data_IF_100631201626
#
_entry.id   IF_100631201626
#
_cell.length_a   1.000
_cell.length_b   1.000
_cell.length_c   1.000
_cell.angle_alpha   90.00
_cell.angle_beta   90.00
_cell.angle_gamma   90.00
#
_symmetry.space_group_name_H-M   'P 1'
#
loop_
_entity.id
_entity.type
_entity.pdbx_description
1 polymer ?
#
# COMPACT_ATOMS: atom_id res chain seq x y z
N UNK A 1 0.08 33.58 -10.90
CA UNK A 1 -1.58 33.93 -11.66
C UNK A 1 -1.28 32.15 -12.35
N UNK A 2 -2.29 30.87 -12.27
CA UNK A 2 -2.80 30.07 -12.87
C UNK A 2 -3.43 30.85 -14.10
N UNK A 3 -2.96 30.07 -15.11
CA UNK A 3 -3.93 30.75 -16.46
C UNK A 3 -5.30 30.05 -16.37
N UNK A 4 -6.61 30.81 -16.30
CA UNK A 4 -7.82 30.90 -15.97
C UNK A 4 -8.13 29.48 -17.71
N UNK A 5 -8.57 28.07 -16.95
CA UNK A 5 -8.27 26.87 -18.22
C UNK A 5 -10.03 27.29 -18.74
N UNK A 6 -9.73 26.92 -20.14
CA UNK A 6 -11.22 27.12 -20.67
C UNK A 6 -12.64 26.20 -20.22
N UNK A 7 -13.60 26.26 -20.12
CA UNK A 7 -14.45 25.48 -20.09
C UNK A 7 -14.74 24.41 -20.69
N UNK A 8 -13.89 24.32 -22.36
CA UNK A 8 -13.83 23.14 -23.22
C UNK A 8 -12.75 22.35 -22.52
N UNK A 9 -11.54 23.20 -22.25
CA UNK A 9 -10.43 22.54 -21.76
C UNK A 9 -10.73 21.65 -20.14
N UNK A 10 -11.56 22.16 -19.09
CA UNK A 10 -12.15 22.01 -18.28
C UNK A 10 -12.87 20.06 -18.50
N UNK A 11 -13.70 20.93 -19.69
CA UNK A 11 -14.71 19.48 -19.88
C UNK A 11 -13.73 18.22 -20.26
N UNK A 12 -12.94 18.90 -21.01
CA UNK A 12 -12.05 17.34 -21.70
C UNK A 12 -11.07 16.69 -20.51
N UNK A 13 -10.59 17.54 -19.06
CA UNK A 13 -9.95 16.91 -18.57
C UNK A 13 -11.04 16.00 -17.81
N UNK A 14 -12.52 16.17 -17.58
CA UNK A 14 -13.41 15.58 -16.67
C UNK A 14 -14.05 14.25 -17.65
N UNK A 15 -13.86 14.75 -18.90
CA UNK A 15 -13.81 13.34 -19.90
C UNK A 15 -12.83 11.99 -19.43
N UNK A 16 -11.49 12.35 -19.36
CA UNK A 16 -10.08 11.67 -19.56
C UNK A 16 -10.71 11.43 -18.23
N UNK A 17 -10.65 11.62 -16.90
CA UNK A 17 -10.64 11.53 -15.30
C UNK A 17 -12.42 10.28 -15.43
N UNK A 18 -13.02 10.26 -16.33
CA UNK A 18 -14.69 9.35 -16.16
C UNK A 18 -14.20 8.12 -16.97
N UNK A 19 -13.19 8.50 -18.01
CA UNK A 19 -12.77 7.68 -18.62
C UNK A 19 -11.76 6.72 -17.92
N UNK A 20 -10.58 7.21 -17.56
CA UNK A 20 -10.27 6.85 -16.81
C UNK A 20 -10.84 5.60 -15.52
N UNK A 21 -11.56 6.01 -15.19
CA UNK A 21 -12.98 5.51 -13.98
C UNK A 21 -13.38 4.33 -14.70
N UNK A 22 -14.07 4.68 -15.82
CA UNK A 22 -14.68 3.08 -16.41
C UNK A 22 -13.43 1.91 -17.10
N UNK A 23 -12.70 2.23 -17.41
CA UNK A 23 -10.90 1.83 -17.86
C UNK A 23 -11.13 1.08 -16.71
N UNK A 24 -10.87 1.31 -15.26
CA UNK A 24 -9.90 0.77 -14.34
C UNK A 24 -11.04 -0.57 -13.98
N UNK A 25 -12.21 -0.49 -14.56
CA UNK A 25 -13.02 -1.87 -14.48
C UNK A 25 -12.38 -2.82 -15.85
N UNK A 26 -12.18 -2.42 -16.40
CA UNK A 26 -11.32 -3.03 -18.08
C UNK A 26 -9.76 -3.31 -17.67
N UNK A 27 -9.61 -3.00 -16.88
CA UNK A 27 -7.91 -2.83 -16.55
C UNK A 27 -8.09 -4.32 -15.65
N UNK A 28 -8.62 -4.08 -14.79
CA UNK A 28 -8.99 -5.00 -13.45
C UNK A 28 -9.37 -6.38 -14.19
N UNK A 29 -10.08 -6.44 -14.49
CA UNK A 29 -10.82 -7.77 -15.83
C UNK A 29 -9.57 -8.32 -16.79
N UNK A 30 -8.85 -7.23 -17.24
CA UNK A 30 -8.02 -7.87 -17.77
C UNK A 30 -6.80 -8.51 -17.52
N UNK A 31 -6.52 -7.90 -16.10
CA UNK A 31 -5.54 -8.78 -14.92
C UNK A 31 -5.88 -10.58 -14.39
N UNK A 32 -7.40 -10.22 -13.68
CA UNK A 32 -8.08 -11.26 -13.75
C UNK A 32 -8.24 -12.55 -14.77
N UNK A 33 -8.41 -12.05 -15.74
CA UNK A 33 -8.49 -13.18 -16.85
C UNK A 33 -7.00 -13.30 -17.37
N UNK A 34 -5.94 -12.81 -17.25
CA UNK A 34 -4.46 -12.92 -17.79
C UNK A 34 -4.00 -12.52 -19.01
N UNK A 35 -4.99 -11.31 -20.06
CA UNK A 35 -4.89 -10.78 -20.91
C UNK A 35 -3.15 -9.99 -20.74
N UNK A 36 -3.17 -9.04 -19.50
CA UNK A 36 -1.86 -8.58 -19.91
C UNK A 36 -0.58 -9.60 -19.93
N UNK A 37 -0.81 -11.05 -18.95
CA UNK A 37 0.22 -11.68 -18.53
C UNK A 37 0.65 -12.36 -20.17
N UNK A 38 -1.19 -12.76 -21.01
CA UNK A 38 -1.08 -13.27 -22.15
C UNK A 38 -0.29 -12.57 -23.37
N UNK A 39 0.30 -10.93 -23.43
CA UNK A 39 0.77 -10.57 -23.86
C UNK A 39 2.14 -9.99 -23.69
N UNK A 40 1.90 -10.24 -22.29
CA UNK A 40 3.69 -9.77 -21.88
C UNK A 40 4.91 -10.08 -22.94
N UNK A 41 5.56 -9.92 -23.61
CA UNK A 41 6.65 -10.77 -24.35
C UNK A 41 6.30 -11.24 -25.77
N UNK A 42 5.28 -11.39 -25.81
CA UNK A 42 5.05 -12.08 -27.61
C UNK A 42 5.02 -11.02 -28.60
N UNK A 43 5.05 -9.47 -28.56
CA UNK A 43 4.69 -8.87 -29.92
C UNK A 43 3.75 -8.78 -30.18
N UNK A 44 3.31 -8.69 -31.52
CA UNK A 44 1.88 -8.32 -32.13
C UNK A 44 1.20 -9.36 -31.99
N UNK A 45 -0.04 -9.68 -31.47
CA UNK A 45 -1.09 -10.15 -31.12
C UNK A 45 -2.17 -9.78 -31.52
N UNK A 46 -3.13 -10.86 -32.52
CA UNK A 46 -4.49 -10.43 -32.67
C UNK A 46 -5.32 -10.71 -31.46
N UNK A 47 -6.82 -10.10 -31.61
CA UNK A 47 -7.80 -10.33 -30.90
C UNK A 47 -7.82 -11.63 -30.85
N UNK A 48 -8.36 -12.37 -31.58
CA UNK A 48 -8.36 -13.54 -31.90
C UNK A 48 -7.59 -14.54 -30.83
N UNK A 49 -6.40 -14.18 -31.62
CA UNK A 49 -5.22 -15.43 -31.02
C UNK A 49 -5.21 -14.73 -29.31
N UNK A 50 -5.01 -13.82 -28.65
CA UNK A 50 -5.23 -13.39 -27.46
C UNK A 50 -6.82 -13.92 -26.48
N UNK A 51 -7.75 -14.08 -27.13
CA UNK A 51 -8.97 -14.94 -26.84
C UNK A 51 -8.93 -16.31 -26.96
N UNK A 52 -8.34 -16.71 -27.50
CA UNK A 52 -8.01 -18.09 -27.51
C UNK A 52 -6.88 -19.27 -26.56
N UNK A 53 -6.01 -18.16 -26.45
CA UNK A 53 -4.77 -18.61 -25.33
C UNK A 53 -5.71 -18.40 -23.38
N UNK A 54 -6.39 -17.35 -23.80
CA UNK A 54 -7.16 -16.51 -22.58
C UNK A 54 -8.20 -17.10 -22.34
N UNK A 55 -8.94 -18.23 -22.95
CA UNK A 55 -10.08 -18.67 -22.94
C UNK A 55 -11.48 -17.57 -22.86
N UNK A 56 -11.28 -16.34 -23.54
CA UNK A 56 -11.94 -15.32 -23.70
C UNK A 56 -12.94 -15.15 -24.98
N UNK A 57 -13.96 -14.54 -25.12
CA UNK A 57 -14.88 -14.67 -26.01
C UNK A 57 -14.22 -13.16 -27.00
N UNK A 58 -13.77 -13.74 -28.06
CA UNK A 58 -13.28 -12.34 -29.27
C UNK A 58 -13.69 -11.69 -29.27
N UNK A 59 -14.75 -11.33 -29.42
CA UNK A 59 -15.60 -10.11 -29.32
C UNK A 59 -15.81 -8.99 -27.85
N UNK A 60 -15.58 -9.31 -26.92
CA UNK A 60 -15.32 -8.55 -25.41
C UNK A 60 -13.61 -8.17 -25.41
N UNK A 61 -12.81 -9.39 -25.88
CA UNK A 61 -11.01 -9.12 -25.73
C UNK A 61 -11.19 -8.11 -26.98
N UNK A 62 -11.72 -8.14 -28.00
CA UNK A 62 -11.41 -6.84 -28.91
C UNK A 62 -11.92 -5.60 -28.89
N UNK A 63 -12.98 -5.23 -27.86
CA UNK A 63 -13.48 -3.97 -27.43
C UNK A 63 -12.61 -3.69 -25.95
N UNK A 64 -11.73 -4.69 -25.27
CA UNK A 64 -10.95 -4.83 -24.38
C UNK A 64 -9.47 -4.21 -24.97
N UNK A 65 -9.21 -4.39 -25.82
CA UNK A 65 -7.83 -4.24 -26.65
C UNK A 65 -8.15 -3.13 -27.10
N UNK A 66 -9.23 -2.21 -27.76
CA UNK A 66 -9.56 -1.14 -28.32
C UNK A 66 -9.43 0.17 -26.96
N UNK A 67 -10.04 -0.42 -25.88
CA UNK A 67 -9.89 0.39 -24.91
C UNK A 67 -8.86 0.80 -23.96
N UNK A 68 -8.15 -0.12 -24.28
CA UNK A 68 -6.49 -0.45 -23.50
C UNK A 68 -5.89 0.58 -24.82
N UNK A 69 -5.84 0.72 -25.75
CA UNK A 69 -5.19 1.38 -26.74
C UNK A 69 -5.51 2.66 -27.09
N UNK A 70 -6.53 2.56 -26.82
CA UNK A 70 -7.08 4.38 -26.78
C UNK A 70 -6.71 5.17 -25.11
N UNK A 71 -6.51 4.31 -24.35
CA UNK A 71 -5.98 4.32 -22.73
C UNK A 71 -4.24 4.67 -22.75
N UNK A 72 -3.54 3.86 -24.29
CA UNK A 72 -2.08 4.18 -23.82
C UNK A 72 -1.78 2.75 -23.33
N UNK A 73 -2.19 2.07 -23.15
CA UNK A 73 -1.95 0.70 -22.32
C UNK A 73 -0.80 -0.07 -23.37
N UNK A 74 -1.53 -0.19 -24.44
CA UNK A 74 -1.15 -1.05 -25.64
C UNK A 74 -1.18 0.09 -26.94
N UNK A 75 -0.58 -0.65 -27.44
CA UNK A 75 -0.87 -0.15 -29.19
C UNK A 75 -1.15 -0.94 -30.27
N UNK A 76 -1.74 0.07 -30.94
CA UNK A 76 -2.25 -0.96 -32.02
C UNK A 76 -1.98 -0.82 -33.53
N UNK A 77 -1.17 -1.67 -34.12
CA UNK A 77 -1.01 -1.62 -35.47
C UNK A 77 -2.57 -1.99 -36.12
N UNK A 78 -2.86 -0.41 -37.22
CA UNK A 78 -3.62 -0.63 -38.51
C UNK A 78 -3.45 -1.37 -39.76
N UNK A 79 -2.15 -1.91 -39.76
CA UNK A 79 -2.36 -2.34 -41.37
C UNK A 79 -1.84 -4.05 -40.98
N UNK A 80 -1.64 -4.29 -39.60
CA UNK A 80 -1.68 -5.65 -38.95
C UNK A 80 -3.01 -6.12 -38.36
N UNK A 81 -3.93 -5.14 -38.04
CA UNK A 81 -4.72 -5.47 -37.20
C UNK A 81 -4.03 -6.11 -35.87
N UNK A 82 -3.19 -5.99 -35.37
CA UNK A 82 -2.67 -6.60 -33.92
C UNK A 82 -2.59 -5.37 -32.80
N UNK A 83 -2.07 -6.04 -31.98
CA UNK A 83 -1.73 -5.33 -31.00
C UNK A 83 -0.63 -5.57 -30.32
N UNK A 84 0.05 -4.86 -29.36
CA UNK A 84 1.36 -5.18 -28.71
C UNK A 84 1.11 -4.63 -27.44
N UNK A 85 1.83 -5.14 -26.38
CA UNK A 85 2.11 -4.77 -25.01
C UNK A 85 3.39 -3.82 -25.01
N UNK A 86 3.90 -2.59 -24.95
CA UNK A 86 5.45 -2.24 -24.70
C UNK A 86 5.82 -2.77 -23.39
N UNK A 87 7.60 -3.38 -23.53
CA UNK A 87 8.14 -3.97 -22.95
C UNK A 87 8.30 -3.05 -21.22
N UNK A 88 7.96 -1.79 -21.23
CA UNK A 88 8.41 -0.94 -20.19
C UNK A 88 6.96 -1.09 -19.92
N UNK A 89 5.90 -1.34 -20.22
CA UNK A 89 4.84 -1.85 -19.50
C UNK A 89 4.37 -3.06 -18.61
N UNK A 90 5.29 -3.88 -18.68
CA UNK A 90 5.16 -5.29 -18.34
C UNK A 90 5.05 -5.07 -16.84
N UNK A 91 6.25 -4.30 -16.20
CA UNK A 91 6.37 -3.77 -14.84
C UNK A 91 5.37 -3.64 -14.11
N UNK A 92 4.50 -2.81 -14.69
CA UNK A 92 2.79 -2.07 -14.17
C UNK A 92 1.92 -3.26 -14.30
N UNK A 93 1.96 -3.62 -15.70
CA UNK A 93 0.43 -4.18 -15.96
C UNK A 93 0.50 -6.21 -15.80
N UNK A 94 2.00 -6.42 -15.86
CA UNK A 94 1.46 -8.01 -16.17
C UNK A 94 2.38 -8.73 -14.86
N UNK A 95 3.36 -7.88 -14.44
CA UNK A 95 4.74 -8.39 -13.31
C UNK A 95 4.07 -8.10 -12.23
N UNK A 96 3.35 -9.08 -11.12
CA UNK A 96 3.35 -9.49 -9.86
C UNK A 96 4.53 -9.42 -9.08
N UNK A 97 5.67 -9.36 -9.43
CA UNK A 97 6.33 -8.88 -8.34
C UNK A 97 7.61 -7.67 -8.56
N UNK A 98 7.03 -7.13 -9.51
CA UNK A 98 7.50 -6.03 -10.11
C UNK A 98 6.88 -4.62 -8.89
N UNK A 99 7.78 -4.19 -8.04
CA UNK A 99 7.46 -2.71 -7.36
C UNK A 99 6.41 -1.86 -7.78
N UNK A 100 6.42 -1.74 -9.46
CA UNK A 100 6.22 -0.60 -10.03
C UNK A 100 4.29 -1.49 -10.74
N UNK A 101 4.33 -2.55 -10.20
CA UNK A 101 3.10 -3.10 -9.97
C UNK A 101 1.25 -2.73 -9.59
N UNK A 102 1.10 -1.73 -10.45
CA UNK A 102 -0.37 -0.54 -10.28
C UNK A 102 -1.81 -1.58 -9.92
N UNK A 103 -1.82 -2.33 -10.73
CA UNK A 103 -3.54 -3.10 -10.85
C UNK A 103 -3.78 -3.41 -9.57
N UNK A 104 -3.30 -3.68 -8.18
CA UNK A 104 -4.35 -4.00 -7.41
C UNK A 104 -4.71 -2.45 -6.72
N UNK A 105 -4.45 -1.51 -7.33
CA UNK A 105 -4.77 -0.32 -6.71
C UNK A 105 -6.31 -0.02 -7.37
N UNK A 106 -6.66 -0.86 -8.22
CA UNK A 106 -7.94 -0.92 -8.78
C UNK A 106 -9.08 -1.55 -8.27
N UNK A 107 -8.30 -2.61 -7.68
CA UNK A 107 -9.33 -3.44 -6.46
C UNK A 107 -9.58 -2.62 -5.12
N UNK A 108 -8.58 -1.65 -4.65
CA UNK A 108 -9.13 -1.08 -4.08
C UNK A 108 -9.95 0.37 -4.01
N UNK A 109 -9.56 0.97 -5.35
CA UNK A 109 -10.54 2.17 -5.99
C UNK A 109 -11.93 1.22 -5.97
N UNK A 110 -12.04 0.12 -6.28
CA UNK A 110 -13.46 -0.91 -6.79
C UNK A 110 -14.47 -0.93 -5.09
N UNK A 111 -13.51 -1.30 -4.53
CA UNK A 111 -13.75 -1.16 -2.68
C UNK A 111 -14.71 -0.12 -2.21
N UNK A 112 -13.58 0.71 -2.89
CA UNK A 112 -14.14 2.23 -2.34
C UNK A 112 -15.60 2.64 -2.55
N UNK A 113 -16.41 2.29 -4.46
CA UNK A 113 -17.30 2.24 -5.06
C UNK A 113 -18.47 1.65 -4.31
N UNK A 114 -17.93 0.24 -3.78
CA UNK A 114 -18.85 -0.57 -2.95
C UNK A 114 -19.10 -0.16 -1.78
N UNK A 115 -18.35 0.67 -0.75
CA UNK A 115 -18.59 1.80 0.20
C UNK A 115 -19.36 3.07 -0.22
N UNK A 116 -19.75 3.13 -1.19
CA UNK A 116 -20.15 4.56 -1.38
C UNK A 116 -21.42 5.00 0.07
N UNK A 117 -22.28 4.25 0.01
CA UNK A 117 -23.64 4.62 1.07
C UNK A 117 -23.04 5.30 2.26
N UNK A 118 -21.79 3.68 2.51
CA UNK A 118 -21.42 4.29 3.97
C UNK A 118 -20.57 5.88 3.95
N UNK A 119 -19.50 5.83 3.10
CA UNK A 119 -18.86 7.18 3.09
C UNK A 119 -19.97 8.26 2.88
N UNK A 120 -21.50 8.51 2.28
CA UNK A 120 -21.62 9.81 2.44
C UNK A 120 -22.35 9.63 3.71
N UNK A 121 -23.02 8.68 4.57
CA UNK A 121 -22.68 8.88 6.37
C UNK A 121 -22.86 8.85 6.74
N UNK A 122 -20.61 9.19 6.72
CA UNK A 122 -19.93 9.29 7.40
C UNK A 122 -19.14 11.25 7.00
N UNK A 123 -19.22 11.11 5.92
CA UNK A 123 -19.11 12.29 5.61
C UNK A 123 -20.17 13.73 6.12
N UNK A 124 -21.71 12.80 6.40
CA UNK A 124 -22.52 13.90 6.57
C UNK A 124 -22.42 13.67 8.42
N UNK A 125 -22.37 12.39 9.06
CA UNK A 125 -22.26 12.68 10.36
C UNK A 125 -20.86 12.81 11.42
N UNK A 126 -20.12 12.78 10.37
CA UNK A 126 -18.03 13.04 10.75
C UNK A 126 -18.02 11.49 11.46
N UNK A 127 -18.84 11.39 12.14
CA UNK A 127 -17.91 9.20 12.48
C UNK A 127 -17.21 8.66 11.99
N UNK A 128 -16.60 7.79 12.31
CA UNK A 128 -15.02 7.14 11.62
C UNK A 128 -16.02 6.02 11.00
N UNK A 129 -15.11 5.03 10.29
CA UNK A 129 -15.74 3.63 9.46
C UNK A 129 -14.30 2.65 9.82
N UNK A 130 -14.75 1.57 10.47
CA UNK A 130 -13.81 0.83 10.80
C UNK A 130 -13.26 0.62 9.67
N UNK A 131 -11.73 -0.28 9.36
CA UNK A 131 -11.11 -0.86 8.61
C UNK A 131 -11.68 -2.08 8.15
N UNK A 132 -12.39 -3.08 9.00
CA UNK A 132 -13.21 -4.22 8.85
C UNK A 132 -14.54 -4.33 8.43
N UNK A 133 -14.93 -2.89 8.43
CA UNK A 133 -16.58 -2.53 7.95
C UNK A 133 -16.19 -2.08 6.66
N UNK A 134 -14.91 -1.28 5.57
CA UNK A 134 -15.11 -1.64 4.11
C UNK A 134 -15.23 -3.06 3.49
N UNK A 135 -15.19 -2.86 2.50
CA UNK A 135 -15.32 -3.97 1.68
C UNK A 135 -14.10 -4.65 1.74
N UNK A 136 -14.40 -6.38 1.79
CA UNK A 136 -13.10 -6.99 1.60
C UNK A 136 -12.01 -6.94 0.87
N UNK A 137 -12.78 -6.10 -0.49
CA UNK A 137 -11.48 -6.07 -1.63
C UNK A 137 -10.22 -4.84 -1.40
N UNK A 138 -10.57 -4.11 -0.38
CA UNK A 138 -10.19 -3.02 0.22
C UNK A 138 -8.58 -3.46 0.69
N UNK A 139 -9.01 -4.90 1.86
CA UNK A 139 -7.47 -5.43 1.81
C UNK A 139 -6.56 -6.03 1.06
N UNK A 140 -7.75 -7.10 0.48
CA UNK A 140 -6.98 -7.60 -0.11
C UNK A 140 -5.80 -6.88 -1.56
N UNK A 141 -6.96 -5.88 -1.73
CA UNK A 141 -5.90 -4.70 -3.11
C UNK A 141 -5.11 -3.95 -2.29
N UNK A 142 -5.06 -3.57 -0.95
CA UNK A 142 -3.88 -2.79 -0.16
C UNK A 142 -2.70 -3.90 -0.29
N UNK A 143 -2.59 -5.02 0.46
CA UNK A 143 -1.78 -6.08 0.77
C UNK A 143 -1.02 -5.93 -0.71
N UNK A 144 -1.89 -6.39 -1.68
CA UNK A 144 -1.24 -6.87 -2.91
C UNK A 144 -0.79 -5.63 -3.80
N UNK A 145 -1.17 -4.74 -3.50
CA UNK A 145 -0.48 -3.38 -3.96
C UNK A 145 0.84 -3.31 -3.04
N UNK A 146 0.65 -3.37 -1.92
CA UNK A 146 2.03 -2.84 -1.49
C UNK A 146 3.45 -4.23 -1.37
N UNK A 147 2.81 -5.07 -1.74
CA UNK A 147 3.37 -6.73 -1.02
C UNK A 147 4.97 -6.56 -2.22
N UNK A 148 4.90 -6.04 -3.57
CA UNK A 148 6.11 -6.20 -4.31
C UNK A 148 7.03 -4.79 -4.06
N UNK A 149 6.31 -4.03 -3.30
CA UNK A 149 7.16 -2.92 -2.73
C UNK A 149 8.19 -3.22 -1.54
N UNK A 150 7.52 -3.93 -0.75
CA UNK A 150 8.26 -4.44 0.80
C UNK A 150 9.01 -5.56 0.03
N UNK A 151 8.57 -6.86 -0.94
CA UNK A 151 9.67 -7.77 -1.09
C UNK A 151 11.08 -6.90 -1.54
N UNK A 152 10.97 -5.66 -2.36
CA UNK A 152 11.77 -5.52 -2.66
C UNK A 152 12.88 -4.63 -2.25
N UNK A 153 11.89 -3.80 -1.19
CA UNK A 153 13.06 -2.62 -0.55
C UNK A 153 12.90 -2.76 0.59
N UNK A 154 12.30 -3.91 2.09
CA UNK A 154 12.16 -3.83 3.26
C UNK A 154 13.94 -4.11 3.55
N UNK A 155 13.96 -5.75 3.07
CA UNK A 155 15.42 -5.88 3.75
C UNK A 155 16.71 -5.69 2.59
N UNK A 156 16.59 -5.12 1.59
CA UNK A 156 17.70 -4.69 0.25
C UNK A 156 18.05 -3.22 0.80
N UNK A 157 17.01 -1.78 1.65
CA UNK A 157 17.14 -1.04 1.22
C UNK A 157 16.74 -0.52 2.49
N UNK A 158 15.70 -0.24 3.36
CA UNK A 158 15.00 0.31 4.18
C UNK A 158 15.59 -0.27 5.62
N UNK A 159 16.21 -1.26 5.54
CA UNK A 159 16.73 -1.54 7.01
C UNK A 159 18.39 -1.49 7.17
N UNK A 160 18.88 -1.55 5.88
CA UNK A 160 20.31 -1.68 5.36
C UNK A 160 20.45 0.31 5.45
N UNK A 161 19.69 1.05 5.50
CA UNK A 161 19.39 2.34 5.09
C UNK A 161 19.52 2.98 6.89
N UNK A 162 19.33 2.22 7.79
CA UNK A 162 19.30 2.37 9.29
C UNK A 162 20.98 1.78 10.23
N UNK A 163 21.63 2.65 10.27
CA UNK A 163 22.76 2.01 10.73
C UNK A 163 22.96 0.80 11.75
N UNK A 164 23.65 -0.02 11.50
CA UNK A 164 23.87 -1.08 12.35
C UNK A 164 22.43 -1.91 12.66
N UNK A 165 21.81 -1.67 12.00
CA UNK A 165 20.24 -2.30 11.93
C UNK A 165 20.39 -4.01 11.43
N UNK A 166 21.06 -4.06 10.03
CA UNK A 166 20.75 -5.39 9.52
C UNK A 166 21.57 -6.36 10.31
N UNK A 167 23.03 -5.92 10.74
CA UNK A 167 24.08 -6.68 11.70
C UNK A 167 23.33 -7.53 13.24
N UNK A 168 22.65 -6.10 13.46
CA UNK A 168 22.07 -6.86 14.79
C UNK A 168 20.52 -7.93 14.84
N UNK A 169 20.11 -7.46 13.72
CA UNK A 169 18.84 -8.52 13.22
C UNK A 169 19.35 -9.72 12.55
N UNK A 170 20.70 -10.03 11.88
CA UNK A 170 21.42 -11.10 11.87
C UNK A 170 21.79 -12.07 12.87
N UNK A 171 22.44 -11.15 13.94
CA UNK A 171 23.03 -11.84 14.94
C UNK A 171 21.77 -12.13 16.39
N UNK A 172 20.73 -11.96 15.75
CA UNK A 172 19.81 -12.47 16.51
C UNK A 172 18.32 -11.29 17.52
N UNK A 173 17.54 -10.51 17.27
CA UNK A 173 17.10 -9.51 17.71
C UNK A 173 15.42 -9.91 17.79
N UNK A 174 15.22 -9.08 18.99
CA UNK A 174 13.62 -9.55 18.73
C UNK A 174 13.04 -7.93 18.10
N UNK A 175 11.83 -8.06 17.14
CA UNK A 175 11.19 -7.59 16.40
C UNK A 175 9.41 -6.94 16.59
N UNK A 176 9.01 -6.33 16.17
CA UNK A 176 7.51 -5.82 16.53
C UNK A 176 7.09 -5.65 14.92
N UNK A 177 6.15 -6.17 14.48
CA UNK A 177 5.36 -5.06 13.56
C UNK A 177 4.19 -4.75 13.80
N UNK A 178 3.52 -3.42 14.09
CA UNK A 178 2.35 -3.29 14.28
C UNK A 178 1.89 -2.62 13.47
N UNK A 179 0.13 -3.42 13.35
CA UNK A 179 -0.33 -2.89 12.44
C UNK A 179 -0.01 -4.46 11.47
N UNK A 180 0.25 -5.60 11.18
CA UNK A 180 0.86 -6.32 10.33
C UNK A 180 -0.04 -6.42 9.36
N UNK A 181 -1.56 -6.55 9.81
CA UNK A 181 -2.08 -6.59 8.56
C UNK A 181 -2.47 -8.61 8.34
N UNK A 182 -2.47 -8.71 7.16
CA UNK A 182 -2.11 -10.28 6.41
C UNK A 182 -0.65 -10.85 6.53
N UNK A 183 0.08 -9.82 7.47
CA UNK A 183 2.06 -10.34 7.94
C UNK A 183 2.87 -10.66 6.75
N UNK A 184 2.51 -9.78 5.70
CA UNK A 184 3.84 -9.55 4.64
C UNK A 184 4.90 -9.17 5.17
N UNK A 185 5.02 -8.14 5.77
CA UNK A 185 6.39 -7.70 6.05
C UNK A 185 7.05 -8.56 7.37
N UNK A 186 6.46 -8.78 8.25
CA UNK A 186 6.39 -10.13 9.20
C UNK A 186 7.29 -11.28 8.90
N UNK A 187 6.47 -11.77 7.68
CA UNK A 187 6.88 -13.15 7.20
C UNK A 187 8.48 -12.69 6.27
N UNK A 188 8.38 -11.66 5.94
CA UNK A 188 9.77 -11.01 5.07
C UNK A 188 10.89 -11.54 6.20
N UNK A 189 10.96 -10.19 7.06
CA UNK A 189 11.50 -10.59 8.12
C UNK A 189 11.81 -11.54 8.75
N UNK A 190 10.93 -12.09 9.37
CA UNK A 190 11.67 -13.40 9.87
C UNK A 190 12.18 -14.75 9.08
N UNK A 191 11.88 -14.91 7.73
CA UNK A 191 12.83 -15.78 6.59
C UNK A 191 13.99 -14.61 6.34
N UNK A 192 14.42 -13.51 6.20
CA UNK A 192 15.76 -13.32 5.77
C UNK A 192 16.44 -13.64 7.55
N UNK A 193 16.00 -13.11 8.39
CA UNK A 193 16.49 -13.05 9.77
C UNK A 193 15.99 -14.80 10.61
N UNK A 194 16.98 -15.78 10.40
CA UNK A 194 16.48 -16.92 11.19
C UNK A 194 16.26 -16.97 12.41
N UNK A 195 17.88 -16.35 12.94
CA UNK A 195 17.65 -16.07 14.77
C UNK A 195 16.90 -15.05 15.08
N UNK A 196 16.86 -14.07 14.40
CA UNK A 196 15.74 -12.98 15.22
C UNK A 196 13.96 -13.39 15.69
N UNK A 197 13.80 -12.93 16.28
CA UNK A 197 12.30 -13.44 16.55
C UNK A 197 11.19 -12.24 16.25
N UNK A 198 10.20 -12.90 15.98
CA UNK A 198 9.47 -11.41 14.69
C UNK A 198 8.59 -11.84 15.36
N UNK A 199 6.97 -10.83 15.67
CA UNK A 199 5.94 -10.90 16.35
C UNK A 199 5.41 -9.30 15.37
N UNK A 200 4.26 -10.14 14.78
CA UNK A 200 2.84 -9.54 13.87
C UNK A 200 2.35 -8.97 14.91
N UNK A 201 1.23 -7.97 15.26
CA UNK A 201 0.54 -7.47 15.76
C UNK A 201 -0.49 -6.83 15.09
N UNK A 202 -1.63 -7.01 15.45
CA UNK A 202 -2.80 -5.88 14.62
C UNK A 202 -4.13 -6.52 15.32
N UNK A 203 -5.26 -5.75 15.51
CA UNK A 203 -6.31 -5.16 15.73
C UNK A 203 -7.78 -6.36 15.09
N UNK A 204 -7.31 -6.97 14.11
CA UNK A 204 -8.33 -7.44 13.26
C UNK A 204 -7.94 -9.13 12.98
N UNK A 205 -9.03 -9.23 13.46
CA UNK A 205 -8.68 -10.50 13.93
C UNK A 205 -8.71 -11.88 12.89
N UNK A 206 -9.59 -10.91 11.54
CA UNK A 206 -9.33 -12.03 10.10
C UNK A 206 -8.15 -11.98 9.65
N UNK A 207 -7.39 -10.61 9.78
CA UNK A 207 -6.33 -10.06 9.76
C UNK A 207 -4.63 -11.65 10.04
N UNK A 208 -5.19 -11.01 11.39
CA UNK A 208 -4.59 -12.66 11.69
C UNK A 208 -4.30 -13.55 11.47
N UNK A 209 -5.56 -14.17 11.59
CA UNK A 209 -5.94 -15.54 10.88
C UNK A 209 -5.33 -15.72 9.17
N UNK A 210 -5.33 -14.43 8.73
CA UNK A 210 -5.21 -14.86 7.32
C UNK A 210 -3.47 -14.56 7.56
N UNK A 211 -2.53 -14.09 8.55
CA UNK A 211 -1.26 -13.92 8.35
C UNK A 211 -0.74 -15.26 8.80
N UNK A 212 -1.37 -15.80 10.36
CA UNK A 212 -1.23 -17.29 10.68
C UNK A 212 -1.25 -18.22 9.77
N UNK A 213 -2.20 -18.35 8.61
CA UNK A 213 -2.16 -19.55 7.90
C UNK A 213 -1.13 -18.95 6.18
N UNK A 214 -0.48 -18.05 6.69
CA UNK A 214 0.64 -17.81 5.45
C UNK A 214 2.04 -18.04 6.37
N UNK A 215 1.46 -17.54 7.21
CA UNK A 215 3.03 -18.42 8.22
C UNK A 215 3.57 -19.32 7.47
N UNK A 216 2.68 -20.70 7.84
CA UNK A 216 2.59 -21.91 7.43
C UNK A 216 3.32 -22.60 6.60
N UNK A 217 2.33 -21.70 5.43
CA UNK A 217 2.95 -21.66 3.66
C UNK A 217 4.17 -21.74 3.80
N UNK A 218 4.77 -20.40 4.14
CA UNK A 218 6.10 -19.85 4.39
C UNK A 218 7.19 -20.87 4.70
N UNK A 219 7.01 -21.61 5.54
CA UNK A 219 8.06 -22.47 5.97
C UNK A 219 9.35 -21.77 6.79
N UNK A 220 8.33 -20.92 7.82
CA UNK A 220 9.19 -19.92 8.85
C UNK A 220 9.86 -21.12 9.46
N UNK A 221 10.71 -20.95 9.93
CA UNK A 221 11.77 -21.34 10.94
C UNK A 221 11.31 -21.24 12.54
N UNK A 222 10.15 -21.25 12.93
CA UNK A 222 9.07 -21.43 14.24
C UNK A 222 9.56 -19.89 15.30
N UNK A 223 10.24 -18.64 14.13
CA UNK A 223 10.48 -17.63 14.59
C UNK A 223 9.81 -16.20 14.94
N UNK A 224 8.44 -16.83 14.12
CA UNK A 224 7.71 -16.16 13.40
C UNK A 224 6.39 -16.34 14.89
N UNK A 225 5.64 -15.03 15.44
CA UNK A 225 4.70 -15.11 16.19
C UNK A 225 3.47 -14.27 15.43
N UNK A 226 1.73 -14.22 15.30
CA UNK A 226 0.78 -13.24 14.98
C UNK A 226 -0.01 -13.44 16.32
N UNK A 227 -0.22 -12.06 17.01
CA UNK A 227 -1.31 -11.84 18.08
C UNK A 227 -2.09 -10.81 17.66
N UNK A 228 -3.33 -11.10 18.09
CA UNK A 228 -4.27 -9.75 18.34
C UNK A 228 -4.10 -9.09 19.20
N UNK A 229 -3.69 -7.43 19.32
CA UNK A 229 -3.50 -6.56 20.12
C UNK A 229 -3.45 -5.36 19.20
N UNK A 230 -3.71 -4.34 20.20
CA UNK A 230 -3.82 -2.98 19.31
C UNK A 230 -2.24 -2.64 19.83
N UNK A 231 -1.69 -1.34 18.44
CA UNK A 231 -0.63 -0.86 18.70
C UNK A 231 -0.12 0.24 20.00
N UNK A 232 -1.54 0.09 21.10
CA UNK A 232 -1.15 0.88 22.52
C UNK A 232 -1.08 -0.34 23.66
N UNK A 233 -1.42 -1.61 23.56
CA UNK A 233 -1.19 -2.57 24.51
C UNK A 233 -0.74 -4.44 24.82
N UNK A 234 -0.23 -3.92 23.54
CA UNK A 234 0.43 -5.42 23.31
C UNK A 234 1.47 -5.22 24.72
N UNK A 235 1.92 -7.01 25.20
CA UNK A 235 2.52 -6.84 26.68
C UNK A 235 3.67 -6.72 26.67
N UNK A 236 4.27 -7.42 25.63
CA UNK A 236 5.91 -7.80 24.94
C UNK A 236 6.79 -6.13 25.34
N UNK A 237 7.68 -6.54 25.71
CA UNK A 237 8.76 -5.29 25.57
C UNK A 237 10.26 -6.13 25.26
N UNK A 238 11.27 -5.16 25.05
CA UNK A 238 12.43 -5.51 24.69
C UNK A 238 12.41 -5.26 23.18
N UNK A 239 12.30 -5.07 22.65
CA UNK A 239 12.34 -4.85 20.75
C UNK A 239 13.64 -4.33 20.42
N UNK A 240 14.18 -4.62 19.98
CA UNK A 240 15.34 -3.88 19.07
C UNK A 240 15.26 -3.30 17.88
N UNK A 241 13.66 -3.60 17.17
CA UNK A 241 13.28 -2.99 16.25
C UNK A 241 11.57 -2.76 16.54
N UNK A 242 11.45 -1.71 16.34
CA UNK A 242 9.44 -1.68 15.78
C UNK A 242 9.17 -1.22 14.63
N UNK A 243 8.29 -1.78 13.77
CA UNK A 243 8.10 -1.51 12.56
C UNK A 243 6.61 -1.01 12.59
N UNK A 244 6.63 0.36 12.09
CA UNK A 244 5.04 0.69 11.46
C UNK A 244 4.92 0.74 10.12
N UNK A 245 4.44 0.42 9.55
CA UNK A 245 4.17 -0.22 8.20
C UNK A 245 3.29 0.36 7.56
N UNK A 246 3.06 1.96 7.00
CA UNK A 246 1.76 2.20 6.18
C UNK A 246 0.79 2.23 6.98
N UNK A 247 0.72 2.18 8.01
CA UNK A 247 -0.06 1.87 9.43
C UNK A 247 -0.28 3.14 10.60
N UNK A 248 0.81 3.66 10.89
CA UNK A 248 0.91 5.03 11.99
C UNK A 248 -0.13 5.97 11.76
N UNK A 249 -0.63 6.70 10.22
CA UNK A 249 -0.97 7.32 10.37
C UNK A 249 -3.38 7.12 9.88
N UNK A 250 -3.14 5.86 9.73
CA UNK A 250 -4.57 5.44 9.96
C UNK A 250 -5.00 4.99 11.79
N UNK A 251 -4.21 4.94 12.70
CA UNK A 251 -4.24 5.22 13.96
C UNK A 251 -5.09 6.04 14.67
N UNK A 252 -5.71 6.01 15.59
CA UNK A 252 -7.10 6.97 16.23
C UNK A 252 -6.02 8.14 17.08
N UNK A 253 -4.85 6.90 17.75
CA UNK A 253 -3.88 7.63 18.67
C UNK A 253 -2.32 7.51 18.37
N UNK A 254 -1.91 7.47 17.14
CA UNK A 254 -0.72 8.06 16.59
C UNK A 254 0.57 7.72 18.08
N UNK A 255 -0.16 9.09 18.87
CA UNK A 255 1.16 9.35 19.72
C UNK A 255 1.31 8.34 20.85
N UNK A 256 0.05 7.95 21.40
CA UNK A 256 -0.49 6.56 22.44
C UNK A 256 0.53 5.31 21.80
N UNK A 257 0.23 5.21 20.57
CA UNK A 257 0.89 4.08 20.19
C UNK A 257 2.55 4.16 20.07
N UNK A 258 3.34 4.95 19.97
CA UNK A 258 4.71 5.57 19.71
C UNK A 258 5.11 5.74 21.01
N UNK A 259 4.13 5.91 21.90
CA UNK A 259 4.59 6.13 23.64
C UNK A 259 4.85 4.87 23.95
N UNK A 260 3.93 3.91 23.91
CA UNK A 260 3.73 2.25 23.64
C UNK A 260 4.94 1.90 23.03
N UNK A 261 5.30 2.04 21.69
CA UNK A 261 6.59 1.63 21.38
C UNK A 261 7.59 1.86 21.54
N UNK A 262 7.99 2.65 22.29
CA UNK A 262 8.97 3.86 23.48
C UNK A 262 8.95 2.92 24.44
N UNK A 263 8.81 2.84 24.97
CA UNK A 263 8.20 1.84 25.78
C UNK A 263 8.40 0.10 26.42
N UNK A 264 8.20 -0.11 24.50
CA UNK A 264 8.49 -1.59 24.72
C UNK A 264 10.19 -2.09 23.74
N UNK A 265 10.83 -0.76 23.56
CA UNK A 265 12.20 -0.55 23.43
C UNK A 265 13.31 -1.25 24.34
N UNK A 266 14.19 -1.97 23.49
CA UNK A 266 15.50 -2.10 23.78
C UNK A 266 16.34 -0.63 23.73
N UNK A 267 17.37 -0.33 25.02
CA UNK A 267 17.94 1.79 25.10
C UNK A 267 18.55 1.83 23.78
N UNK A 268 18.47 1.31 22.86
CA UNK A 268 19.40 1.25 21.56
C UNK A 268 18.81 0.43 20.54
N UNK A 269 17.43 0.31 20.43
CA UNK A 269 16.58 0.35 19.89
C UNK A 269 15.88 1.32 18.86
N UNK A 270 15.57 0.82 17.59
CA UNK A 270 14.97 1.64 16.86
C UNK A 270 13.53 1.44 16.54
N UNK A 271 12.50 2.50 16.19
CA UNK A 271 11.36 2.51 15.21
C UNK A 271 11.43 2.70 13.88
N UNK A 272 11.13 1.58 13.37
CA UNK A 272 11.21 2.41 11.43
C UNK A 272 9.45 2.38 10.95
N UNK A 273 9.47 3.62 10.76
CA UNK A 273 8.12 4.51 10.25
C UNK A 273 8.20 4.24 8.77
N UNK A 274 7.47 3.25 7.93
CA UNK A 274 7.32 3.11 6.58
C UNK A 274 5.93 4.25 6.31
N UNK A 275 6.06 5.41 5.84
CA UNK A 275 4.30 6.06 5.55
C UNK A 275 4.28 6.58 4.29
N UNK A 276 3.10 7.10 3.70
CA UNK A 276 2.79 7.73 2.24
C UNK A 276 3.59 8.72 1.99
N UNK A 277 4.50 8.81 0.62
CA UNK A 277 5.34 10.00 0.25
C UNK A 277 4.44 11.16 0.47
N UNK A 278 4.45 12.07 0.91
CA UNK A 278 3.73 13.42 1.35
C UNK A 278 4.61 14.56 1.39
N UNK A 279 4.56 15.45 0.88
CA UNK A 279 5.17 16.52 1.32
C UNK A 279 4.52 17.20 2.30
N UNK A 280 5.02 18.45 3.01
CA UNK A 280 4.26 19.10 4.11
C UNK A 280 3.20 19.73 4.29
N UNK A 281 3.15 20.73 2.42
CA UNK A 281 2.40 21.32 2.40
C UNK A 281 1.40 20.95 1.51
N UNK A 282 0.22 20.94 1.27
CA UNK A 282 -1.16 21.17 0.37
C UNK A 282 -0.49 21.40 -0.93
N UNK A 283 0.18 22.70 -1.01
CA UNK A 283 0.98 22.54 -2.28
C UNK A 283 2.04 21.58 -2.89
N UNK A 284 2.98 20.61 -2.00
CA UNK A 284 3.99 20.18 -2.49
C UNK A 284 3.37 18.51 -3.11
N UNK A 285 2.00 18.46 -2.90
CA UNK A 285 1.14 17.22 -2.81
C UNK A 285 0.21 17.53 -3.99
N UNK A 286 0.32 18.83 -5.10
CA UNK A 286 -0.75 18.49 -5.83
C UNK A 286 -0.28 18.39 -7.15
N UNK A 287 -0.36 17.06 -7.48
CA UNK A 287 0.44 16.34 -8.00
C UNK A 287 -0.13 14.63 -8.16
N UNK A 288 -0.23 13.65 -9.46
CA UNK A 288 -0.71 13.08 -9.21
C UNK A 288 -1.03 11.79 -7.82
N UNK A 289 0.36 11.55 -7.12
CA UNK A 289 0.63 10.64 -6.57
C UNK A 289 -0.43 11.57 -5.20
N UNK A 290 0.04 12.69 -4.90
CA UNK A 290 -0.80 13.09 -3.83
C UNK A 290 -2.41 13.27 -4.25
N UNK A 291 -2.50 13.59 -5.58
CA UNK A 291 -4.27 13.17 -5.75
C UNK A 291 -4.81 11.88 -5.66
N UNK A 292 -3.95 10.59 -5.68
CA UNK A 292 -4.49 9.43 -5.34
C UNK A 292 -4.28 8.92 -3.54
N UNK A 293 -3.25 9.93 -2.83
CA UNK A 293 -3.63 9.42 -1.51
C UNK A 293 -4.48 10.20 -0.47
N UNK A 294 -4.65 11.57 -1.39
CA UNK A 294 -5.51 12.41 -0.92
C UNK A 294 -7.11 11.61 -0.61
N UNK A 295 -7.32 11.01 -2.00
CA UNK A 295 -8.69 10.40 -2.43
C UNK A 295 -8.62 9.09 -1.80
N UNK A 296 -7.44 8.51 -0.72
CA UNK A 296 -7.41 7.46 -0.06
C UNK A 296 -7.67 7.73 0.91
N UNK A 297 -7.11 8.75 1.94
CA UNK A 297 -7.02 9.79 2.96
C UNK A 297 -8.22 9.80 3.42
N UNK A 298 -9.04 10.81 2.05
CA UNK A 298 -10.51 10.95 2.85
C UNK A 298 -11.35 9.54 3.41
N UNK A 299 -11.52 8.75 2.63
CA UNK A 299 -12.84 7.49 2.52
C UNK A 299 -11.93 6.47 3.40
N UNK A 300 -10.76 6.52 4.03
CA UNK A 300 -10.37 5.14 4.26
C UNK A 300 -9.61 5.76 5.43
N UNK A 301 -8.19 6.34 5.47
CA UNK A 301 -7.36 6.66 6.81
C UNK A 301 -8.14 7.23 7.43
N UNK A 302 -8.50 8.55 6.95
CA UNK A 302 -9.44 9.73 8.24
C UNK A 302 -10.67 8.37 8.75
N UNK A 303 -11.52 7.96 7.57
CA UNK A 303 -12.68 7.47 8.61
C UNK A 303 -12.05 6.38 9.34
N UNK A 304 -11.08 5.54 9.30
CA UNK A 304 -10.09 4.34 10.05
C UNK A 304 -9.71 4.83 11.42
N UNK A 305 -9.20 6.26 11.48
CA UNK A 305 -8.37 7.11 12.75
C UNK A 305 -9.74 7.53 13.30
N UNK A 306 -10.97 8.25 12.81
CA UNK A 306 -11.76 8.46 13.10
C UNK A 306 -12.92 8.11 14.00
N UNK A 307 -12.97 6.17 13.82
CA UNK A 307 -13.45 5.44 14.63
C UNK A 307 -13.38 5.38 15.72
N UNK A 308 -11.66 5.06 15.88
CA UNK A 308 -11.02 4.89 16.65
C UNK A 308 -10.62 5.88 18.05
N UNK A 309 -10.67 5.59 19.59
CA UNK A 309 -10.27 6.38 20.65
C UNK A 309 -9.30 7.48 19.72
N UNK A 310 -9.64 8.67 20.58
CA UNK A 310 -8.75 9.74 20.51
C UNK A 310 -9.20 10.59 18.85
N UNK A 311 -8.97 9.72 17.59
CA UNK A 311 -9.63 9.78 16.53
C UNK A 311 -8.85 11.27 15.78
N UNK A 312 -7.61 11.21 15.93
CA UNK A 312 -6.20 12.32 15.79
C UNK A 312 -6.30 12.34 13.75
N UNK A 313 -6.58 11.28 13.25
CA UNK A 313 -7.11 11.74 11.94
C UNK A 313 -6.13 12.38 11.05
N UNK A 314 -4.46 11.40 11.67
CA UNK A 314 -3.32 11.67 10.54
C UNK A 314 -3.36 11.69 8.73
N UNK A 315 -3.86 10.97 8.90
CA UNK A 315 -4.50 10.19 7.29
C UNK A 315 -3.28 10.37 6.37
N UNK A 316 -3.16 9.66 5.32
CA UNK A 316 -2.28 9.02 3.99
C UNK A 316 -0.84 11.06 3.78
N UNK A 317 -1.43 11.67 4.16
CA UNK A 317 -0.76 12.88 3.66
C UNK A 317 -0.43 13.92 4.88
N UNK A 318 0.46 13.24 5.95
CA UNK A 318 0.68 13.74 6.95
C UNK A 318 1.70 14.27 7.00
N UNK A 319 3.01 13.85 6.16
CA UNK A 319 3.96 14.57 5.87
C UNK A 319 5.62 14.49 7.29
N UNK A 320 6.49 14.42 6.63
CA UNK A 320 7.67 13.99 7.33
C UNK A 320 7.33 14.80 8.78
N UNK A 321 6.75 16.45 8.39
CA UNK A 321 7.02 16.72 9.97
C UNK A 321 6.22 16.72 11.11
N UNK A 322 4.81 16.21 10.49
CA UNK A 322 3.79 15.76 11.18
C UNK A 322 3.68 14.36 12.09
N UNK A 323 4.93 13.92 11.20
CA UNK A 323 5.19 12.16 11.49
C UNK A 323 6.35 12.57 13.15
N UNK A 324 7.19 13.29 12.23
CA UNK A 324 8.33 13.82 13.38
C UNK A 324 7.50 14.36 14.32
N UNK A 325 6.81 15.02 14.25
CA UNK A 325 6.40 15.49 15.62
C UNK A 325 5.35 14.67 16.41
N UNK A 326 4.82 14.13 15.90
CA UNK A 326 3.80 12.51 16.62
C UNK A 326 5.01 11.85 17.14
N UNK A 327 6.25 11.57 17.02
CA UNK A 327 7.33 10.55 17.88
C UNK A 327 7.87 11.66 18.51
N UNK A 328 8.26 12.91 18.42
CA UNK A 328 8.63 14.02 19.92
C UNK A 328 7.52 13.93 20.33
N UNK A 329 6.11 13.97 20.76
CA UNK A 329 5.67 13.74 21.26
C UNK A 329 5.62 12.73 22.21
N UNK A 330 5.48 11.64 21.37
CA UNK A 330 6.09 10.47 22.28
C UNK A 330 7.06 9.85 23.02
N UNK A 331 8.26 10.99 22.83
CA UNK A 331 9.27 11.52 23.61
C UNK A 331 10.31 10.80 23.02
N UNK A 332 10.35 10.40 21.77
CA UNK A 332 11.60 9.83 20.74
C UNK A 332 12.79 11.23 20.30
N UNK A 333 14.13 11.06 20.87
CA UNK A 333 15.13 12.23 20.71
C UNK A 333 15.52 12.58 19.20
N UNK A 334 15.64 11.58 18.42
CA UNK A 334 16.02 11.50 17.30
C UNK A 334 14.67 10.93 15.85
N UNK A 335 14.95 11.61 15.05
CA UNK A 335 13.99 11.21 13.93
C UNK A 335 14.86 11.75 12.54
N UNK A 336 14.67 10.41 11.86
CA UNK A 336 15.73 10.90 10.65
C UNK A 336 14.99 10.70 9.70
N UNK A 337 15.10 10.92 8.03
CA UNK A 337 14.05 10.26 7.13
C UNK A 337 16.19 9.43 6.41
N UNK A 338 15.96 8.08 6.65
CA UNK A 338 16.84 6.94 6.02
C UNK A 338 16.34 6.40 5.20
N UNK A 339 15.36 6.28 4.57
CA UNK A 339 15.02 6.08 2.77
C UNK A 339 13.96 6.56 1.92
N UNK A 340 13.90 6.63 1.15
CA UNK A 340 12.05 7.04 0.14
C UNK A 340 12.18 6.64 -0.99
N UNK A 341 10.92 6.41 -1.50
CA UNK A 341 10.80 5.45 -2.97
C UNK A 341 9.45 6.92 -3.59
N UNK A 342 9.07 6.60 -4.62
CA UNK A 342 8.06 7.04 -5.41
C UNK A 342 6.33 7.40 -4.44
N UNK A 343 6.59 6.31 -3.54
CA UNK A 343 5.19 6.27 -3.03
C UNK A 343 5.41 5.99 -1.31
N UNK A 344 6.29 6.07 -0.94
CA UNK A 344 6.45 6.02 0.84
C UNK A 344 7.61 6.70 0.99
N UNK A 345 7.86 7.72 2.63
CA UNK A 345 8.62 8.06 3.12
C UNK A 345 9.12 7.37 4.09
N UNK A 346 10.68 6.83 4.54
CA UNK A 346 11.19 5.80 5.81
C UNK A 346 11.61 6.79 6.31
N UNK A 347 10.93 7.29 7.86
CA UNK A 347 12.10 7.39 8.94
C UNK A 347 12.21 6.46 10.07
N UNK A 348 13.72 6.70 10.34
CA UNK A 348 14.14 6.24 11.80
C UNK A 348 13.82 7.14 12.95
N UNK A 349 13.31 6.40 14.15
CA UNK A 349 13.26 7.22 15.42
C UNK A 349 14.07 6.70 16.42
N UNK A 350 14.71 6.85 16.97
CA UNK A 350 15.09 6.10 18.65
C UNK A 350 15.23 7.37 19.43
N UNK A 351 15.32 6.58 21.09
CA UNK A 351 15.26 7.21 22.15
C UNK A 351 16.09 8.17 22.43
#
# INVERSE_FOLDING_TARGET
>A
MSQEISTENFAGQVVTDVAAAISGVLTNIGHKKGLYKAMAGVGDITAKRLAAITQCDERYVKEWLNNQAAGGYVHYNQISDTYYMPDTHIPVLADEESPFFLIPALEVAASLWLDEDKLLDIFQSGKGLEWGEHHHRLSCGSESLFRPGYKTFLINDWIKSVEGLSEKLESGAKVADVGCGHGVTTILLANEYPDTHVIGFDVHNESIATAQSRSKESGTNGNLEFKVASAKNYSETGFDLICFMDCLHDMGDPVGAAKHAKEALNPDGVVLLVEPAAGDDVSDNINPVGRLYYGVSTVVCTPCSKSQEVGAALGAQAGERRLSDVMKEAGFSSIERVAETPFNIILAARL
#
